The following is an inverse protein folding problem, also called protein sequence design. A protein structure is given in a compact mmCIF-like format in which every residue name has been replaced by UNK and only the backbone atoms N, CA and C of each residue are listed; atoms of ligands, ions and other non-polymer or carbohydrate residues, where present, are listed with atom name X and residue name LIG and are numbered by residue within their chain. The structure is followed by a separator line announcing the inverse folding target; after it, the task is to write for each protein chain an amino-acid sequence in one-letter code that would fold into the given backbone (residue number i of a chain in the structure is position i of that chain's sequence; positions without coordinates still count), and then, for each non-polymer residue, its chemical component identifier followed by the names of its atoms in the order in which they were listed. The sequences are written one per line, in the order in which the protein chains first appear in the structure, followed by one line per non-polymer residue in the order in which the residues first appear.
data_IF_541926757176
#
_entry.id   IF_541926757176
#
_cell.length_a   1.000
_cell.length_b   1.000
_cell.length_c   1.000
_cell.angle_alpha   90.00
_cell.angle_beta   90.00
_cell.angle_gamma   90.00
#
_symmetry.space_group_name_H-M   'P 1'
#
loop_
_entity.id
_entity.type
_entity.pdbx_description
1 polymer ?
#
# COMPACT_ATOMS: atom_id res chain seq x y z
N UNK A 1 95.32 18.59 2.19
CA UNK A 1 94.26 17.52 2.45
C UNK A 1 92.59 18.71 2.69
N UNK A 2 91.82 17.81 1.53
CA UNK A 2 90.82 19.14 1.19
C UNK A 2 89.57 17.26 1.67
N UNK A 3 88.73 17.18 2.20
CA UNK A 3 87.78 16.21 2.42
C UNK A 3 86.30 17.21 2.06
N UNK A 4 86.09 16.48 1.10
CA UNK A 4 84.39 16.90 0.76
C UNK A 4 83.27 15.96 1.46
N UNK A 5 82.28 16.72 2.01
CA UNK A 5 82.04 15.93 2.70
C UNK A 5 80.33 15.84 1.55
N UNK A 6 79.98 15.21 1.28
CA UNK A 6 78.86 13.80 0.58
C UNK A 6 77.98 14.06 1.71
N UNK A 7 76.55 15.13 1.28
CA UNK A 7 75.32 14.51 1.48
C UNK A 7 74.33 13.46 0.89
N UNK A 8 74.24 12.67 1.77
CA UNK A 8 73.09 11.33 1.02
C UNK A 8 71.76 12.17 0.82
N UNK A 9 71.24 12.64 0.33
CA UNK A 9 69.56 12.39 0.18
C UNK A 9 69.11 11.42 0.27
N UNK A 10 68.29 10.78 1.31
CA UNK A 10 67.17 10.08 1.25
C UNK A 10 65.60 10.16 0.83
N UNK A 11 65.50 9.92 -0.38
CA UNK A 11 64.39 10.47 -0.82
C UNK A 11 63.00 8.83 -0.71
N UNK A 12 62.18 9.24 1.04
CA UNK A 12 61.09 8.25 1.07
C UNK A 12 60.12 7.95 0.28
N UNK A 13 59.85 7.32 -0.54
CA UNK A 13 58.59 7.37 -1.69
C UNK A 13 57.39 6.59 -0.93
N UNK A 14 56.84 7.71 -0.06
CA UNK A 14 55.46 7.15 0.84
C UNK A 14 54.51 6.57 -0.93
N UNK A 15 53.79 5.45 -1.12
CA UNK A 15 53.24 5.13 -2.46
C UNK A 15 52.26 5.25 -1.30
N UNK A 16 51.10 6.06 -1.18
CA UNK A 16 49.32 5.27 -0.56
C UNK A 16 48.91 4.81 -1.66
N UNK A 17 49.07 3.48 -1.11
CA UNK A 17 47.81 2.50 -2.17
C UNK A 17 46.41 3.09 -1.32
N UNK A 18 45.82 3.37 -2.42
CA UNK A 18 44.13 3.66 -2.40
C UNK A 18 43.95 2.68 -3.16
N UNK A 19 43.03 1.61 -2.14
CA UNK A 19 42.10 0.69 -2.20
C UNK A 19 40.92 1.17 -3.19
N UNK A 20 40.60 0.74 -4.24
CA UNK A 20 38.94 1.34 -4.77
C UNK A 20 37.80 1.19 -4.07
N UNK A 21 37.16 2.12 -3.33
CA UNK A 21 36.40 1.85 -2.28
C UNK A 21 35.34 0.89 -2.87
N UNK A 22 34.92 -0.21 -2.48
CA UNK A 22 34.15 -1.24 -2.96
C UNK A 22 32.82 -0.75 -2.39
N UNK A 23 31.88 -0.06 -3.34
CA UNK A 23 30.82 0.43 -3.50
C UNK A 23 29.47 -0.56 -3.42
N UNK A 24 29.10 -1.12 -2.42
CA UNK A 24 28.09 -2.10 -2.17
C UNK A 24 26.61 -1.55 -2.56
N UNK A 25 26.14 -2.43 -3.62
CA UNK A 25 24.86 -2.26 -3.85
C UNK A 25 23.82 -1.99 -3.01
N UNK A 26 22.98 -0.81 -2.70
CA UNK A 26 21.92 -0.98 -1.75
C UNK A 26 20.88 -1.38 -1.87
N UNK A 27 19.98 -2.26 -1.21
CA UNK A 27 18.43 -2.30 -1.47
C UNK A 27 17.55 -1.26 -0.73
N UNK A 28 17.35 -0.37 -1.70
CA UNK A 28 15.89 0.60 -1.45
C UNK A 28 15.05 0.61 -1.51
N UNK A 29 14.28 0.14 0.44
CA UNK A 29 12.96 -0.45 1.01
C UNK A 29 11.70 0.90 0.01
N UNK A 30 10.72 0.19 -0.88
CA UNK A 30 9.73 0.78 -1.09
C UNK A 30 8.77 -0.03 -0.48
N UNK A 31 8.45 -0.33 0.37
CA UNK A 31 7.23 -0.59 1.32
C UNK A 31 7.57 -0.60 2.49
N UNK A 32 6.49 0.00 4.03
CA UNK A 32 6.65 -0.22 4.95
C UNK A 32 6.33 -1.14 5.34
N UNK A 33 6.94 -1.82 6.60
CA UNK A 33 6.65 -3.25 7.31
C UNK A 33 7.15 -4.05 6.57
N UNK A 34 8.01 -4.09 6.16
CA UNK A 34 8.52 -5.67 5.35
C UNK A 34 9.49 -6.01 6.18
N UNK A 35 8.87 -7.27 6.69
CA UNK A 35 9.38 -8.38 7.29
C UNK A 35 10.90 -8.87 6.51
N UNK A 36 11.86 -8.76 7.67
CA UNK A 36 12.85 -9.45 7.88
C UNK A 36 13.46 -10.59 8.76
N UNK A 37 13.80 -11.72 7.62
CA UNK A 37 13.56 -13.08 7.91
C UNK A 37 15.19 -13.83 7.99
N UNK A 38 15.11 -14.79 8.23
CA UNK A 38 16.59 -15.49 8.94
C UNK A 38 17.10 -15.70 7.88
N UNK A 39 16.07 -16.61 6.97
CA UNK A 39 16.24 -17.15 5.79
C UNK A 39 15.38 -16.46 4.63
N UNK A 40 15.90 -16.75 3.03
CA UNK A 40 15.46 -16.69 2.14
C UNK A 40 13.86 -17.71 1.46
N UNK A 41 13.27 -16.98 2.82
CA UNK A 41 11.86 -17.66 2.75
C UNK A 41 10.69 -17.53 3.64
N UNK A 42 9.40 -17.54 3.31
CA UNK A 42 8.00 -17.30 3.96
C UNK A 42 8.15 -18.17 5.74
N UNK A 43 8.58 -19.27 5.37
CA UNK A 43 8.61 -20.30 6.11
C UNK A 43 9.78 -20.14 7.43
N UNK A 44 11.11 -18.95 6.93
CA UNK A 44 11.82 -18.67 7.98
C UNK A 44 11.31 -17.29 8.93
N UNK A 45 11.77 -17.26 10.33
CA UNK A 45 11.47 -16.30 11.34
C UNK A 45 11.81 -15.19 10.96
N UNK A 46 10.79 -14.14 11.15
CA UNK A 46 10.82 -13.07 11.24
C UNK A 46 11.55 -12.41 12.49
N UNK A 47 12.71 -11.70 12.31
CA UNK A 47 13.78 -11.16 13.01
C UNK A 47 14.06 -9.56 13.09
N UNK A 48 13.46 -9.18 12.20
CA UNK A 48 13.46 -7.46 12.34
C UNK A 48 11.82 -7.15 10.92
N UNK A 49 11.64 -5.74 11.50
CA UNK A 49 10.92 -5.09 10.34
C UNK A 49 11.09 -3.99 9.51
N UNK A 50 11.66 -3.59 8.48
CA UNK A 50 12.10 -2.45 7.63
C UNK A 50 10.84 -1.85 6.80
N UNK A 51 11.14 -0.62 6.79
CA UNK A 51 9.85 0.50 5.88
C UNK A 51 10.53 1.47 4.79
N UNK A 52 9.43 1.80 3.97
CA UNK A 52 9.85 2.45 2.84
C UNK A 52 10.99 3.87 2.87
N UNK A 53 11.69 3.54 2.35
CA UNK A 53 13.27 4.97 1.90
C UNK A 53 14.36 4.36 3.04
N UNK A 54 13.97 3.39 3.97
CA UNK A 54 15.32 2.78 4.38
C UNK A 54 16.06 1.92 3.18
N UNK A 55 17.67 2.21 3.65
CA UNK A 55 18.59 1.90 2.70
C UNK A 55 18.95 0.82 3.77
N UNK A 56 19.50 -0.32 3.11
CA UNK A 56 20.70 -1.04 3.27
C UNK A 56 21.70 -1.75 2.21
N UNK A 57 22.98 -2.09 2.68
CA UNK A 57 24.09 -2.71 2.07
C UNK A 57 23.36 -4.41 1.78
N UNK A 58 23.68 -4.52 0.70
CA UNK A 58 23.26 -5.68 0.14
C UNK A 58 24.71 -6.95 -0.02
N UNK A 59 24.06 -8.08 0.61
CA UNK A 59 25.30 -9.01 1.31
C UNK A 59 25.31 -9.92 0.14
N UNK A 60 23.83 -10.33 -0.17
CA UNK A 60 23.67 -11.38 -1.12
C UNK A 60 22.05 -11.39 -1.65
N UNK A 61 21.84 -12.19 -3.02
CA UNK A 61 20.54 -11.76 -3.78
C UNK A 61 20.46 -12.86 -4.78
N UNK A 62 19.08 -13.13 -4.43
CA UNK A 62 18.44 -15.05 -5.36
C UNK A 62 17.25 -13.71 -6.45
N UNK A 63 16.48 -14.02 -6.98
CA UNK A 63 15.35 -14.20 -7.76
C UNK A 63 14.34 -13.28 -7.18
N UNK A 64 13.82 -13.91 -5.62
CA UNK A 64 12.88 -13.41 -4.79
C UNK A 64 13.15 -12.92 -3.45
N UNK A 65 14.70 -12.79 -3.30
CA UNK A 65 15.15 -12.66 -2.05
C UNK A 65 16.38 -12.17 -1.69
N UNK A 66 16.68 -11.00 -1.31
CA UNK A 66 17.46 -9.97 -1.03
C UNK A 66 17.86 -10.31 0.81
N UNK A 67 19.22 -10.36 0.85
CA UNK A 67 19.89 -10.60 1.92
C UNK A 67 20.44 -9.14 2.44
N UNK A 68 19.81 -8.65 2.99
CA UNK A 68 20.51 -6.70 3.83
C UNK A 68 20.79 -7.06 4.91
N UNK A 69 22.48 -5.95 5.27
CA UNK A 69 22.53 -5.74 6.58
C UNK A 69 22.09 -4.96 7.16
N UNK A 70 21.71 -5.42 8.35
CA UNK A 70 20.52 -4.58 9.11
C UNK A 70 21.17 -3.85 9.97
N UNK A 71 22.33 -4.38 10.45
CA UNK A 71 23.30 -3.38 11.71
C UNK A 71 25.02 -4.36 11.63
N UNK A 72 25.92 -3.68 11.88
CA UNK A 72 27.01 -4.82 12.22
C UNK A 72 27.55 -5.42 12.15
N UNK A 73 27.27 -6.94 11.20
CA UNK A 73 27.31 -8.12 11.43
C UNK A 73 25.85 -9.11 11.47
N UNK A 74 24.94 -8.02 11.40
CA UNK A 74 23.47 -8.68 11.56
C UNK A 74 23.42 -8.59 9.95
N UNK A 75 22.65 -9.60 9.74
CA UNK A 75 22.22 -9.67 8.32
C UNK A 75 20.24 -10.17 8.38
N UNK A 76 19.60 -10.03 7.30
CA UNK A 76 18.42 -10.81 7.08
C UNK A 76 17.79 -10.61 5.78
N UNK A 77 16.93 -11.47 5.09
CA UNK A 77 15.96 -11.52 3.99
C UNK A 77 14.97 -10.82 3.69
N UNK A 78 14.68 -9.81 3.03
CA UNK A 78 13.45 -9.67 2.25
C UNK A 78 13.19 -9.68 0.71
N UNK A 79 11.83 -9.62 0.41
CA UNK A 79 11.47 -10.30 -0.67
C UNK A 79 11.69 -9.01 -1.52
N UNK A 80 12.19 -9.85 -2.61
CA UNK A 80 12.96 -8.67 -3.80
C UNK A 80 11.76 -8.09 -4.50
N UNK A 81 10.53 -8.02 -4.13
CA UNK A 81 9.26 -7.31 -4.96
C UNK A 81 9.42 -6.04 -4.32
N UNK A 82 9.76 -5.81 -2.84
CA UNK A 82 9.56 -4.71 -2.29
C UNK A 82 10.68 -3.59 -2.08
N UNK A 83 12.07 -4.02 -3.23
CA UNK A 83 13.18 -3.34 -2.91
C UNK A 83 13.45 -2.74 -4.28
N UNK A 84 13.87 -1.71 -4.59
CA UNK A 84 14.60 -1.30 -5.53
C UNK A 84 16.32 -1.50 -5.17
N UNK A 85 16.90 -1.93 -6.41
CA UNK A 85 18.54 -1.89 -6.22
C UNK A 85 19.38 -0.25 -6.92
N UNK A 86 19.50 0.53 -6.16
CA UNK A 86 20.10 1.77 -7.11
C UNK A 86 21.52 1.12 -7.49
N UNK A 87 22.07 1.19 -8.43
CA UNK A 87 23.15 1.03 -9.35
C UNK A 87 23.67 2.72 -9.15
N UNK A 88 24.73 2.61 -7.82
CA UNK A 88 25.30 4.03 -7.67
C UNK A 88 26.28 3.96 -9.05
N UNK A 89 25.84 4.10 -10.15
CA UNK A 89 27.46 4.01 -11.15
C UNK A 89 26.28 4.97 -12.56
N UNK A 90 25.84 6.65 -12.42
CA UNK A 90 26.27 7.32 -12.70
C UNK A 90 25.48 8.53 -11.83
N UNK A 91 25.98 9.35 -11.57
CA UNK A 91 25.93 10.95 -11.37
C UNK A 91 25.93 11.72 -12.54
N UNK A 92 24.90 11.60 -13.59
CA UNK A 92 24.70 12.50 -14.13
C UNK A 92 23.79 13.47 -13.73
N UNK A 93 23.34 14.89 -14.01
CA UNK A 93 23.03 16.00 -13.45
C UNK A 93 21.26 15.34 -13.31
N UNK A 94 20.66 15.64 -12.51
CA UNK A 94 19.02 15.41 -12.78
C UNK A 94 18.63 17.10 -13.43
N UNK A 95 17.71 16.72 -14.21
CA UNK A 95 16.95 17.63 -14.79
C UNK A 95 15.60 17.53 -14.29
N UNK A 96 15.39 18.64 -13.26
CA UNK A 96 14.14 19.37 -12.86
C UNK A 96 13.68 20.01 -13.67
N UNK A 97 12.42 19.07 -14.43
CA UNK A 97 11.63 19.74 -15.35
C UNK A 97 10.16 20.35 -14.21
N UNK A 98 10.08 21.85 -14.33
CA UNK A 98 9.44 22.17 -13.85
C UNK A 98 7.88 22.01 -13.89
N UNK A 99 7.06 21.28 -13.09
CA UNK A 99 5.91 20.59 -13.16
C UNK A 99 5.17 21.17 -12.02
N UNK A 100 4.48 22.48 -11.87
CA UNK A 100 3.81 22.99 -11.08
C UNK A 100 2.21 22.48 -11.03
N UNK A 101 1.56 21.89 -10.28
CA UNK A 101 0.39 21.78 -9.80
C UNK A 101 -0.65 22.59 -8.93
N UNK A 102 -1.76 22.84 -9.27
CA UNK A 102 -3.13 23.39 -8.79
C UNK A 102 -3.86 22.22 -7.77
N UNK A 103 -4.25 22.82 -6.78
CA UNK A 103 -5.07 22.46 -5.74
C UNK A 103 -6.26 22.37 -5.52
N UNK A 104 -7.12 21.42 -6.22
CA UNK A 104 -8.67 21.57 -7.01
C UNK A 104 -9.83 21.87 -5.68
N UNK A 105 -9.15 20.85 -4.43
CA UNK A 105 -10.00 20.73 -2.87
C UNK A 105 -9.43 21.23 -2.17
N UNK A 106 -10.81 21.81 -1.54
CA UNK A 106 -10.05 22.54 0.15
C UNK A 106 -9.54 21.20 1.23
N UNK A 107 -9.06 21.50 2.11
CA UNK A 107 -8.69 20.65 3.04
C UNK A 107 -7.87 19.24 2.49
N UNK A 108 -7.39 19.71 1.08
CA UNK A 108 -6.06 18.43 0.62
C UNK A 108 -5.00 18.01 1.27
N UNK A 109 -4.59 16.72 1.45
CA UNK A 109 -3.84 16.41 2.57
C UNK A 109 -2.59 16.14 1.89
N UNK A 110 -1.78 16.77 2.90
CA UNK A 110 0.01 16.85 2.16
C UNK A 110 0.17 15.69 3.20
N UNK A 111 0.97 14.77 2.54
CA UNK A 111 1.24 13.41 4.13
C UNK A 111 2.60 13.60 4.04
N UNK A 112 3.55 13.06 5.07
CA UNK A 112 4.72 13.24 5.75
C UNK A 112 5.59 11.95 4.45
N UNK A 113 4.84 11.01 3.38
CA UNK A 113 5.14 9.86 2.76
C UNK A 113 4.15 9.45 1.96
N UNK A 114 4.47 9.16 0.61
CA UNK A 114 3.88 8.70 0.10
C UNK A 114 3.20 7.63 -0.27
N UNK A 115 1.91 7.80 0.87
CA UNK A 115 0.90 6.87 1.45
C UNK A 115 0.07 7.26 2.46
N UNK A 116 -1.19 6.43 2.02
CA UNK A 116 -2.29 7.14 3.18
C UNK A 116 -1.70 7.16 4.68
N UNK A 117 -0.83 6.12 5.35
CA UNK A 117 -0.69 5.45 5.92
C UNK A 117 0.38 6.42 6.59
N UNK A 118 1.22 7.42 6.22
CA UNK A 118 1.89 8.78 6.41
C UNK A 118 1.01 9.40 7.61
N UNK A 119 1.44 10.30 8.52
CA UNK A 119 0.78 10.89 9.23
C UNK A 119 0.48 12.40 7.95
N UNK A 120 -0.14 13.31 8.12
CA UNK A 120 -0.72 14.29 7.71
C UNK A 120 0.64 14.98 8.11
N UNK A 121 1.26 16.23 7.24
CA UNK A 121 2.33 17.07 7.38
C UNK A 121 1.68 18.38 6.89
N UNK A 122 0.63 18.55 6.34
CA UNK A 122 -0.56 19.64 6.10
C UNK A 122 -1.44 19.71 5.24
N UNK A 123 -2.07 20.73 4.95
CA UNK A 123 -3.23 20.66 4.56
C UNK A 123 -2.63 21.54 3.14
N UNK A 124 -3.31 22.11 1.73
CA UNK A 124 -3.78 22.16 0.72
C UNK A 124 -4.60 23.07 0.46
N UNK A 125 -5.01 23.91 0.10
CA UNK A 125 -6.47 24.30 -0.21
C UNK A 125 -6.76 24.31 -1.54
N UNK A 126 -7.89 24.54 -2.02
CA UNK A 126 -8.26 24.83 -3.58
C UNK A 126 -7.74 26.13 -3.93
N UNK A 127 -7.08 26.19 -4.88
CA UNK A 127 -5.99 27.33 -5.68
C UNK A 127 -4.52 26.95 -5.32
N UNK A 128 -4.32 26.84 -4.23
CA UNK A 128 -2.88 26.66 -3.78
C UNK A 128 -2.16 26.01 -5.01
N UNK A 129 -0.86 26.21 -4.95
CA UNK A 129 0.19 25.97 -6.51
C UNK A 129 1.44 25.05 -5.16
N UNK A 130 1.87 24.45 -6.11
CA UNK A 130 3.20 23.72 -5.79
C UNK A 130 3.53 23.00 -6.59
N UNK A 131 5.38 23.08 -5.95
CA UNK A 131 5.88 22.80 -7.14
C UNK A 131 6.61 21.34 -7.31
N UNK A 132 6.01 20.06 -8.10
CA UNK A 132 6.71 19.03 -7.85
C UNK A 132 8.07 18.12 -8.22
N UNK A 133 8.63 18.12 -7.03
CA UNK A 133 9.85 17.66 -6.60
C UNK A 133 10.32 16.12 -7.33
N UNK A 134 9.31 15.57 -6.91
CA UNK A 134 9.11 13.75 -7.17
C UNK A 134 8.06 13.07 -7.33
N UNK A 135 7.91 11.98 -8.04
CA UNK A 135 6.53 11.66 -8.40
C UNK A 135 7.03 9.82 -8.98
N UNK A 136 5.88 9.44 -8.16
CA UNK A 136 5.93 7.77 -8.31
C UNK A 136 4.46 7.35 -9.26
N UNK A 137 4.37 6.15 -8.94
CA UNK A 137 2.66 5.58 -9.82
C UNK A 137 1.58 6.46 -8.75
N UNK A 138 1.43 6.64 -7.90
CA UNK A 138 0.33 6.98 -7.42
C UNK A 138 0.45 8.46 -6.46
N UNK A 139 1.74 8.92 -6.23
CA UNK A 139 2.28 10.10 -5.18
C UNK A 139 3.07 11.08 -6.25
N UNK A 140 2.59 12.14 -5.61
CA UNK A 140 3.69 13.51 -6.01
C UNK A 140 4.59 13.98 -5.06
N UNK A 141 5.77 13.80 -4.84
CA UNK A 141 6.22 14.93 -3.83
C UNK A 141 6.13 16.61 -4.44
N UNK A 142 5.46 17.58 -3.61
CA UNK A 142 5.15 18.67 -3.79
C UNK A 142 5.71 19.67 -2.69
N UNK A 143 5.87 20.69 -2.68
CA UNK A 143 6.29 21.54 -2.05
C UNK A 143 5.95 23.13 -2.56
N UNK A 144 5.53 23.93 -1.89
CA UNK A 144 5.55 25.19 -2.16
C UNK A 144 6.79 26.43 -0.84
N UNK A 145 6.31 27.86 -0.80
CA UNK A 145 6.97 28.85 0.11
C UNK A 145 6.57 28.46 1.62
N UNK A 146 5.52 27.67 1.59
CA UNK A 146 4.53 28.08 3.04
C UNK A 146 5.48 26.21 3.26
N UNK A 147 4.79 25.11 2.52
CA UNK A 147 4.88 23.90 3.65
C UNK A 147 5.40 22.66 2.16
N UNK A 148 5.30 21.38 2.64
CA UNK A 148 5.78 20.04 1.32
C UNK A 148 5.34 19.17 2.36
N UNK A 149 5.16 18.09 1.45
CA UNK A 149 4.36 16.98 1.89
C UNK A 149 4.24 16.02 0.42
N UNK A 150 3.60 14.78 0.02
CA UNK A 150 3.32 13.56 -0.54
C UNK A 150 1.64 14.09 -0.80
N UNK A 151 1.65 14.06 -2.20
CA UNK A 151 0.27 14.54 -2.16
C UNK A 151 0.24 13.45 -3.44
N UNK A 152 -1.66 12.62 -3.35
CA UNK A 152 -2.10 11.92 -4.06
C UNK A 152 -2.62 11.91 -5.31
N UNK A 153 -1.77 11.12 -6.72
CA UNK A 153 -2.02 11.93 -7.85
C UNK A 153 -3.83 12.26 -8.60
N UNK A 154 -4.61 11.27 -8.21
CA UNK A 154 -6.16 11.16 -7.71
C UNK A 154 -7.01 12.38 -7.13
N UNK A 155 -6.09 12.69 -6.33
CA UNK A 155 -6.65 14.28 -5.97
C UNK A 155 -6.39 15.65 -7.22
N UNK A 156 -6.03 15.46 -8.00
CA UNK A 156 -5.44 16.16 -9.12
C UNK A 156 -5.60 16.20 -10.47
N UNK A 157 -5.98 14.53 -10.83
CA UNK A 157 -6.24 14.48 -12.08
C UNK A 157 -7.49 14.41 -12.42
N UNK A 158 -8.45 15.08 -11.24
CA UNK A 158 -9.45 15.76 -11.55
C UNK A 158 -9.75 16.97 -12.45
N UNK A 159 -9.62 16.61 -13.59
CA UNK A 159 -10.52 17.15 -14.57
C UNK A 159 -9.91 17.03 -15.94
N UNK A 160 -10.53 16.15 -16.82
CA UNK A 160 -11.22 16.15 -17.98
C UNK A 160 -12.63 16.08 -18.55
N UNK A 161 -13.38 17.55 -18.09
CA UNK A 161 -15.01 17.39 -18.07
C UNK A 161 -15.62 16.32 -17.64
N UNK A 162 -16.37 16.34 -16.55
CA UNK A 162 -17.17 15.15 -15.75
C UNK A 162 -17.83 16.05 -14.84
N UNK A 163 -19.26 16.31 -14.92
CA UNK A 163 -20.59 16.74 -14.10
C UNK A 163 -20.81 15.20 -13.97
N UNK A 164 -20.13 14.04 -14.20
CA UNK A 164 -20.26 12.75 -13.72
C UNK A 164 -20.35 12.98 -12.30
N UNK A 165 -21.33 11.89 -11.16
CA UNK A 165 -21.25 11.62 -10.41
C UNK A 165 -20.10 10.90 -9.80
N UNK A 166 -19.16 10.99 -9.42
CA UNK A 166 -18.08 10.48 -8.36
C UNK A 166 -18.72 9.93 -7.00
N UNK A 167 -17.32 9.59 -6.30
CA UNK A 167 -17.38 9.39 -4.73
C UNK A 167 -17.94 10.20 -4.20
N UNK A 168 -17.72 11.31 -4.43
CA UNK A 168 -17.73 12.76 -3.32
C UNK A 168 -19.49 12.84 -3.37
N UNK A 169 -19.67 13.02 -1.37
CA UNK A 169 -21.12 13.18 -1.46
C UNK A 169 -21.83 11.86 -1.36
N UNK A 170 -21.20 10.40 -1.73
CA UNK A 170 -21.59 8.88 -1.59
C UNK A 170 -21.42 9.02 -0.24
N UNK A 171 -22.30 7.85 0.51
CA UNK A 171 -22.55 7.30 1.49
C UNK A 171 -22.19 5.77 1.68
N UNK A 172 -20.83 5.56 1.47
CA UNK A 172 -20.48 4.67 1.51
C UNK A 172 -20.55 3.76 3.41
N UNK A 173 -21.05 2.89 3.23
CA UNK A 173 -20.80 1.90 4.17
C UNK A 173 -19.85 0.88 4.69
N UNK A 174 -18.87 0.48 5.01
CA UNK A 174 -17.84 -0.55 4.97
C UNK A 174 -17.79 -1.59 6.61
N UNK A 175 -17.49 -2.74 5.85
CA UNK A 175 -17.92 -3.57 6.94
C UNK A 175 -16.81 -4.94 7.24
N UNK A 176 -15.75 -3.86 8.07
CA UNK A 176 -14.95 -4.90 7.96
C UNK A 176 -15.63 -6.17 9.05
N UNK A 177 -15.05 -7.46 7.86
CA UNK A 177 -15.29 -8.51 8.42
C UNK A 177 -15.31 -9.19 9.93
N UNK A 178 -15.72 -9.79 10.63
CA UNK A 178 -15.91 -10.29 11.48
C UNK A 178 -15.48 -9.53 12.90
N UNK A 179 -14.84 -9.52 14.46
CA UNK A 179 -14.56 -8.82 15.19
C UNK A 179 -14.57 -9.32 16.70
N UNK A 180 -14.31 -9.14 17.63
CA UNK A 180 -14.59 -9.59 19.18
C UNK A 180 -13.91 -11.29 19.27
N UNK A 181 -15.24 -11.47 19.67
CA UNK A 181 -14.89 -13.28 19.63
C UNK A 181 -14.68 -14.05 18.24
N UNK A 182 -15.61 -13.35 17.30
CA UNK A 182 -15.28 -13.71 15.80
C UNK A 182 -14.22 -13.36 15.09
N UNK A 183 -13.29 -14.67 15.34
CA UNK A 183 -11.75 -14.21 14.63
C UNK A 183 -11.30 -14.27 13.25
N UNK A 184 -12.77 -14.88 13.11
CA UNK A 184 -12.81 -15.06 11.03
C UNK A 184 -11.98 -16.36 10.85
N UNK A 185 -11.30 -16.16 9.99
CA UNK A 185 -9.70 -17.21 9.23
C UNK A 185 -8.87 -17.13 10.12
N UNK A 186 -8.47 -18.18 10.54
CA UNK A 186 -6.49 -18.28 10.89
C UNK A 186 -5.67 -18.23 9.26
N UNK A 187 -5.13 -17.50 9.58
CA UNK A 187 -3.84 -17.21 8.81
C UNK A 187 -2.78 -18.69 8.61
N UNK A 188 -1.81 -18.62 7.71
CA UNK A 188 -0.60 -19.57 7.75
C UNK A 188 0.12 -19.64 9.22
N UNK A 189 0.27 -18.52 9.30
CA UNK A 189 1.23 -17.90 10.46
C UNK A 189 0.55 -17.94 11.73
N UNK A 190 -0.90 -18.32 12.04
CA UNK A 190 -1.67 -18.23 13.55
C UNK A 190 -2.58 -16.80 13.28
N UNK A 191 -2.14 -15.89 12.62
CA UNK A 191 -3.21 -14.50 12.59
C UNK A 191 -4.55 -14.65 12.18
N UNK A 192 -5.12 -13.34 12.69
CA UNK A 192 -6.70 -13.18 12.52
C UNK A 192 -7.31 -12.77 11.45
N UNK A 193 -8.13 -13.07 10.74
CA UNK A 193 -8.75 -12.36 9.69
C UNK A 193 -8.88 -10.96 9.98
N UNK A 194 -10.15 -10.92 11.07
CA UNK A 194 -10.46 -9.59 11.55
C UNK A 194 -9.54 -8.94 11.78
N UNK A 195 -8.30 -9.00 11.55
CA UNK A 195 -6.80 -7.83 11.96
C UNK A 195 -6.73 -7.49 10.78
N UNK A 196 -6.42 -8.52 9.76
CA UNK A 196 -6.75 -7.63 8.17
C UNK A 196 -7.67 -6.82 7.55
N UNK A 197 -8.86 -7.64 7.75
CA UNK A 197 -10.06 -6.63 7.39
C UNK A 197 -10.58 -5.47 8.20
N UNK A 198 -9.82 -5.31 9.59
CA UNK A 198 -9.74 -4.25 10.29
C UNK A 198 -8.81 -3.06 9.74
N UNK A 199 -7.59 -3.59 9.58
CA UNK A 199 -6.97 -2.90 8.54
C UNK A 199 -7.14 -2.02 7.27
N UNK A 200 -7.63 -3.17 6.50
CA UNK A 200 -7.61 -2.62 5.09
C UNK A 200 -8.64 -1.65 5.10
N UNK A 201 -9.78 -1.78 6.02
CA UNK A 201 -11.05 -0.62 6.33
C UNK A 201 -10.60 0.66 6.89
N UNK A 202 -9.65 0.40 7.80
CA UNK A 202 -9.36 2.11 8.34
C UNK A 202 -8.42 2.62 7.36
N UNK A 203 -7.81 2.11 6.01
CA UNK A 203 -7.15 2.71 5.41
C UNK A 203 -8.40 3.19 4.52
N UNK A 204 -9.33 2.20 3.81
CA UNK A 204 -10.43 2.86 3.01
C UNK A 204 -10.93 3.97 3.85
N UNK A 205 -11.15 3.55 5.06
CA UNK A 205 -12.04 4.97 5.32
C UNK A 205 -11.02 6.37 5.25
N UNK A 206 -9.75 5.83 5.68
CA UNK A 206 -9.22 7.34 5.28
C UNK A 206 -9.75 7.71 4.12
N UNK A 207 -9.20 7.30 2.82
CA UNK A 207 -8.94 7.77 1.57
C UNK A 207 -9.84 7.77 1.45
N UNK A 208 -11.34 7.05 1.63
CA UNK A 208 -12.63 7.59 0.76
C UNK A 208 -13.32 9.23 1.65
N UNK A 209 -12.99 9.00 2.81
CA UNK A 209 -13.09 10.45 3.42
C UNK A 209 -12.90 11.63 3.10
N UNK A 210 -11.05 11.36 2.65
CA UNK A 210 -10.13 12.75 1.91
C UNK A 210 -10.78 12.66 0.70
N UNK A 211 -11.51 11.36 0.04
CA UNK A 211 -12.45 11.80 -1.72
C UNK A 211 -13.52 12.51 -1.46
N UNK A 212 -14.24 12.99 -0.11
CA UNK A 212 -15.56 13.46 0.51
C UNK A 212 -16.49 12.43 -0.11
N UNK A 213 -16.87 11.24 0.37
CA UNK A 213 -17.41 10.45 0.59
C UNK A 213 -17.98 10.59 2.31
N UNK A 214 -19.27 9.98 2.33
CA UNK A 214 -19.34 9.80 3.87
C UNK A 214 -19.44 8.55 3.92
N UNK A 215 -18.28 8.10 5.00
CA UNK A 215 -18.13 7.10 5.26
C UNK A 215 -18.49 6.30 6.73
N UNK A 216 -19.33 5.45 6.55
CA UNK A 216 -19.35 4.95 7.97
C UNK A 216 -19.34 3.11 8.22
N UNK A 217 -18.34 3.02 9.12
CA UNK A 217 -17.87 2.00 9.73
C UNK A 217 -19.02 1.36 10.12
N UNK A 218 -19.40 -0.20 10.31
CA UNK A 218 -20.03 -1.15 10.89
C UNK A 218 -19.83 -1.40 12.45
N UNK A 219 -18.12 -1.33 12.61
CA UNK A 219 -17.45 -1.35 13.58
C UNK A 219 -16.33 -0.86 13.63
N UNK A 220 -15.86 0.09 14.37
CA UNK A 220 -14.59 1.22 14.63
C UNK A 220 -13.29 0.47 15.59
N UNK A 221 -13.75 -0.75 16.19
CA UNK A 221 -12.89 -1.09 17.06
C UNK A 221 -12.92 -2.65 17.04
N UNK A 222 -12.33 -3.80 17.64
CA UNK A 222 -12.35 -5.28 17.87
C UNK A 222 -13.41 -5.70 18.74
N UNK A 223 -14.03 -5.78 18.54
CA UNK A 223 -15.75 -6.13 19.05
C UNK A 223 -16.73 -6.72 18.08
N UNK A 224 -17.12 -7.78 18.54
CA UNK A 224 -18.32 -8.87 17.75
C UNK A 224 -19.86 -7.96 17.27
N UNK A 225 -20.09 -7.84 16.16
CA UNK A 225 -21.16 -7.05 15.87
C UNK A 225 -22.00 -8.36 15.06
N UNK A 226 -23.39 -8.58 15.44
CA UNK A 226 -24.42 -9.45 14.45
C UNK A 226 -24.00 -9.04 12.97
N UNK A 227 -24.29 -10.12 12.01
CA UNK A 227 -24.67 -9.71 10.89
C UNK A 227 -25.88 -8.56 10.56
N UNK A 228 -26.89 -8.94 11.06
CA UNK A 228 -28.04 -8.53 11.13
C UNK A 228 -28.24 -6.89 11.86
N UNK A 229 -26.79 -6.66 12.51
CA UNK A 229 -26.61 -4.95 12.88
C UNK A 229 -26.20 -4.69 12.09
N UNK A 230 -24.99 -5.58 11.02
CA UNK A 230 -23.90 -4.43 9.84
C UNK A 230 -24.87 -4.17 8.37
N UNK A 231 -25.96 -4.67 8.34
CA UNK A 231 -27.06 -4.74 7.40
C UNK A 231 -27.80 -3.49 7.86
N UNK A 232 -28.00 -3.42 9.24
CA UNK A 232 -29.58 -2.50 9.60
C UNK A 232 -28.42 -0.91 9.79
N UNK A 233 -27.56 -0.85 9.75
CA UNK A 233 -26.52 0.36 9.70
C UNK A 233 -26.39 0.88 8.07
N UNK A 234 -26.18 -0.02 7.43
CA UNK A 234 -26.61 -0.05 5.63
C UNK A 234 -27.83 0.82 5.43
N UNK A 235 -28.68 0.23 5.65
CA UNK A 235 -30.18 0.39 5.45
C UNK A 235 -30.78 1.40 6.05
N UNK A 236 -30.36 2.35 7.40
CA UNK A 236 -30.60 2.74 8.34
C UNK A 236 -30.37 4.61 7.45
N UNK A 237 -28.95 4.46 7.25
CA UNK A 237 -27.96 5.44 6.45
C UNK A 237 -28.34 5.51 4.76
N UNK A 238 -29.15 4.50 4.50
CA UNK A 238 -30.00 4.60 2.90
C UNK A 238 -28.17 4.86 2.29
N UNK A 239 -27.15 4.18 2.68
CA UNK A 239 -25.75 3.84 2.07
C UNK A 239 -26.19 3.95 0.14
N UNK A 240 -25.12 4.21 -0.36
CA UNK A 240 -25.10 4.16 -2.08
C UNK A 240 -24.34 3.08 -2.33
N UNK A 241 -23.56 2.40 -1.35
CA UNK A 241 -22.83 0.75 -1.28
C UNK A 241 -22.62 0.54 -0.09
N UNK A 242 -22.65 -0.57 0.34
CA UNK A 242 -22.63 -1.29 1.48
C UNK A 242 -21.01 -2.52 0.95
N UNK A 243 -19.91 -2.23 1.45
CA UNK A 243 -18.60 -3.09 1.18
C UNK A 243 -18.55 -4.02 2.30
N UNK A 244 -18.68 -5.19 1.87
CA UNK A 244 -18.08 -5.97 3.36
C UNK A 244 -16.53 -7.11 2.75
N UNK A 245 -15.99 -6.47 3.72
CA UNK A 245 -14.42 -6.72 3.60
C UNK A 245 -14.00 -7.86 4.34
N UNK A 246 -13.60 -9.07 3.50
CA UNK A 246 -12.58 -10.20 4.03
C UNK A 246 -11.53 -10.78 3.30
N UNK A 247 -11.11 -11.23 3.89
CA UNK A 247 -9.96 -12.50 3.61
C UNK A 247 -10.50 -14.03 3.46
N UNK A 248 -9.92 -14.99 2.58
CA UNK A 248 -10.47 -16.14 2.44
C UNK A 248 -9.18 -16.91 2.98
N UNK A 249 -9.98 -18.29 3.59
CA UNK A 249 -9.13 -19.09 4.03
C UNK A 249 -9.34 -20.38 2.68
N UNK A 250 -8.69 -21.47 2.84
CA UNK A 250 -8.41 -23.04 2.04
C UNK A 250 -7.34 -23.44 2.79
N UNK A 251 -7.06 -24.23 4.25
CA UNK A 251 -5.87 -24.42 4.82
C UNK A 251 -5.61 -25.55 4.57
N UNK A 252 -6.44 -26.63 3.69
CA UNK A 252 -6.27 -27.64 2.73
C UNK A 252 -5.86 -27.65 1.65
N UNK A 253 -6.07 -26.89 0.93
CA UNK A 253 -4.91 -26.10 -0.36
C UNK A 253 -4.25 -24.97 -0.03
N UNK A 254 -3.11 -24.76 0.70
CA UNK A 254 -2.10 -23.64 1.22
C UNK A 254 -1.95 -22.70 -0.23
N UNK A 255 -2.05 -23.14 -1.48
CA UNK A 255 -1.27 -22.59 -2.75
C UNK A 255 -2.53 -22.19 -3.50
N UNK A 256 -3.54 -21.78 -2.91
CA UNK A 256 -4.22 -21.62 -3.22
C UNK A 256 -4.69 -19.53 -3.73
N UNK A 257 -4.58 -19.56 -4.34
CA UNK A 257 -4.62 -17.57 -4.50
C UNK A 257 -6.06 -16.47 -5.12
N UNK A 258 -5.90 -15.66 -5.37
CA UNK A 258 -6.58 -14.92 -6.52
C UNK A 258 -8.20 -14.50 -5.00
N UNK A 259 -8.92 -12.73 -5.92
CA UNK A 259 -9.49 -12.45 -5.12
C UNK A 259 -10.88 -12.43 -6.18
N UNK A 260 -11.89 -12.49 -4.86
CA UNK A 260 -13.07 -12.54 -5.40
C UNK A 260 -14.24 -11.78 -4.88
N UNK A 261 -15.41 -11.52 -6.14
CA UNK A 261 -16.02 -10.08 -4.80
C UNK A 261 -17.44 -10.95 -5.72
N UNK A 262 -18.45 -10.96 -4.43
CA UNK A 262 -19.42 -11.98 -4.18
C UNK A 262 -20.20 -10.80 -4.06
N UNK A 263 -21.97 -10.84 -4.80
CA UNK A 263 -23.04 -10.23 -5.17
C UNK A 263 -24.22 -11.28 -4.83
N UNK A 264 -25.13 -10.78 -4.30
CA UNK A 264 -26.34 -11.45 -4.21
C UNK A 264 -27.62 -11.00 -4.84
N UNK A 265 -27.93 -9.88 -5.57
CA UNK A 265 -29.06 -9.14 -6.44
C UNK A 265 -28.06 -9.03 -7.66
N UNK A 266 -28.85 -9.11 -8.49
CA UNK A 266 -28.85 -8.40 -10.28
C UNK A 266 -28.44 -6.93 -9.94
N UNK A 267 -29.14 -5.91 -9.16
CA UNK A 267 -28.43 -4.91 -9.20
C UNK A 267 -27.11 -4.36 -8.54
N UNK A 268 -26.77 -5.43 -7.96
CA UNK A 268 -25.59 -5.32 -7.18
C UNK A 268 -23.98 -5.86 -7.70
N UNK A 269 -24.44 -7.06 -9.16
CA UNK A 269 -23.35 -6.89 -10.05
C UNK A 269 -22.83 -6.13 -10.86
N UNK A 270 -22.94 -5.16 -10.91
CA UNK A 270 -22.43 -3.75 -11.97
C UNK A 270 -21.65 -3.40 -10.92
N UNK A 271 -21.48 -3.32 -9.44
CA UNK A 271 -20.62 -2.41 -8.47
C UNK A 271 -19.66 -3.83 -8.29
N UNK A 272 -20.08 -4.79 -7.84
CA UNK A 272 -19.34 -6.40 -7.92
C UNK A 272 -18.07 -6.35 -9.29
N UNK A 273 -18.60 -6.26 -10.25
CA UNK A 273 -17.88 -6.41 -11.21
C UNK A 273 -16.98 -5.12 -11.62
N UNK A 274 -17.01 -3.96 -10.88
CA UNK A 274 -16.02 -2.93 -11.11
C UNK A 274 -14.90 -2.76 -9.82
N UNK A 275 -15.72 -3.10 -9.10
CA UNK A 275 -14.58 -3.72 -7.91
C UNK A 275 -13.71 -4.88 -8.57
N UNK A 276 -14.00 -6.06 -8.98
CA UNK A 276 -13.38 -7.06 -9.09
C UNK A 276 -12.52 -6.86 -10.33
N UNK A 277 -12.41 -5.96 -11.24
CA UNK A 277 -11.62 -5.30 -12.76
C UNK A 277 -11.15 -4.56 -11.96
N UNK A 278 -11.01 -3.50 -10.95
CA UNK A 278 -10.01 -2.73 -10.33
C UNK A 278 -8.70 -3.66 -8.93
N UNK A 279 -9.22 -4.64 -8.92
CA UNK A 279 -8.59 -5.26 -8.07
C UNK A 279 -7.40 -6.25 -8.79
N UNK A 280 -7.99 -6.71 -10.03
CA UNK A 280 -7.19 -7.17 -10.62
C UNK A 280 -6.09 -6.30 -11.54
N UNK A 281 -6.39 -5.11 -12.00
CA UNK A 281 -5.45 -4.05 -12.83
C UNK A 281 -4.54 -3.30 -11.91
N UNK A 282 -4.86 -3.47 -10.77
CA UNK A 282 -4.05 -3.10 -9.90
C UNK A 282 -2.74 -3.61 -9.02
N UNK A 283 -3.66 -4.95 -8.47
CA UNK A 283 -2.60 -6.22 -7.86
C UNK A 283 -1.87 -7.13 -8.63
N UNK A 284 -2.55 -7.46 -9.72
CA UNK A 284 -2.17 -8.71 -10.76
C UNK A 284 -2.59 -10.08 -9.69
N UNK A 285 -3.75 -9.85 -8.92
CA UNK A 285 -3.83 -11.39 -8.05
C UNK A 285 -4.50 -12.21 -9.37
N UNK A 286 -5.06 -13.42 -9.31
CA UNK A 286 -5.45 -14.19 -9.80
C UNK A 286 -6.55 -13.86 -9.53
N UNK A 287 -7.80 -13.70 -11.10
CA UNK A 287 -9.12 -13.25 -11.24
C UNK A 287 -10.01 -14.69 -11.26
N UNK A 288 -10.51 -14.73 -9.88
CA UNK A 288 -11.50 -15.44 -9.26
C UNK A 288 -12.98 -15.31 -9.73
N UNK A 289 -13.51 -14.30 -10.55
CA UNK A 289 -14.26 -13.82 -11.38
C UNK A 289 -15.42 -13.25 -10.18
N UNK A 290 -16.27 -12.12 -10.80
CA UNK A 290 -17.71 -11.97 -9.62
C UNK A 290 -18.01 -13.30 -9.70
N UNK A 291 -18.78 -13.68 -8.22
CA UNK A 291 -19.29 -14.83 -8.05
C UNK A 291 -21.10 -14.01 -7.27
N UNK A 292 -22.28 -14.64 -7.77
CA UNK A 292 -23.48 -14.49 -6.61
C UNK A 292 -23.95 -16.03 -6.02
N UNK A 293 -23.92 -15.34 -4.49
CA UNK A 293 -23.66 -16.02 -3.30
C UNK A 293 -24.72 -15.18 -2.50
N UNK A 294 -25.49 -16.10 -1.46
CA UNK A 294 -26.55 -15.43 -0.43
C UNK A 294 -25.82 -15.37 0.72
N UNK A 295 -24.85 -14.59 0.65
CA UNK A 295 -23.88 -14.49 2.30
C UNK A 295 -25.00 -13.41 2.64
N UNK A 296 -25.40 -13.55 4.07
CA UNK A 296 -26.42 -12.87 4.74
C UNK A 296 -26.50 -11.44 4.57
N UNK A 297 -24.56 -10.83 4.73
CA UNK A 297 -24.71 -9.44 5.13
C UNK A 297 -25.21 -8.44 3.26
N UNK A 298 -25.12 -9.38 2.35
CA UNK A 298 -25.61 -9.05 1.32
C UNK A 298 -26.92 -9.74 0.41
N UNK A 299 -27.03 -10.26 0.99
CA UNK A 299 -28.42 -10.85 0.28
C UNK A 299 -29.96 -10.20 1.04
N UNK A 300 -29.53 -9.66 2.33
CA UNK A 300 -30.21 -9.28 3.12
C UNK A 300 -30.40 -7.74 3.40
N UNK A 301 -28.98 -7.16 2.59
CA UNK A 301 -29.39 -5.51 2.20
C UNK A 301 -30.00 -5.09 1.48
N UNK A 302 -30.58 -3.85 1.63
CA UNK A 302 -31.37 -3.18 0.31
C UNK A 302 -30.76 -2.10 0.02
N UNK A 303 -29.30 -1.90 0.12
CA UNK A 303 -28.58 -1.42 -0.75
C UNK A 303 -27.80 -1.85 -1.43
N UNK A 304 -26.84 -1.25 -2.67
CA UNK A 304 -26.56 -1.92 -2.90
C UNK A 304 -25.36 -2.28 -2.22
N UNK A 305 -24.78 -3.41 -2.68
CA UNK A 305 -23.74 -4.73 -1.43
C UNK A 305 -23.20 -5.87 -2.32
N UNK A 306 -21.87 -5.36 -1.73
CA UNK A 306 -21.18 -6.44 -2.04
C UNK A 306 -20.11 -7.29 -1.18
N UNK A 307 -19.76 -8.79 -1.18
CA UNK A 307 -18.79 -8.96 -0.10
C UNK A 307 -17.69 -9.79 -0.91
N UNK A 308 -16.37 -8.39 -0.49
CA UNK A 308 -14.70 -8.67 -1.30
C UNK A 308 -13.74 -9.91 -0.67
N UNK A 309 -13.56 -10.86 -0.99
CA UNK A 309 -12.43 -11.23 -0.47
C UNK A 309 -11.39 -11.34 -1.16
N UNK A 310 -10.24 -10.47 -0.36
CA UNK A 310 -9.22 -9.78 -0.66
C UNK A 310 -7.71 -10.75 -0.85
N UNK A 311 -8.46 -12.08 -1.12
CA UNK A 311 -7.18 -13.57 -1.12
C UNK A 311 -7.14 -14.47 0.14
N UNK A 312 -6.01 -15.24 -0.01
CA UNK A 312 -6.42 -16.46 0.78
C UNK A 312 -4.92 -15.92 1.68
N UNK A 313 -5.82 -15.85 2.86
CA UNK A 313 -4.58 -15.88 4.36
C UNK A 313 -4.04 -17.29 4.76
N UNK A 314 -4.64 -18.06 4.72
CA UNK A 314 -4.17 -19.56 4.20
C UNK A 314 -2.76 -19.87 3.74
N UNK A 315 -2.50 -18.90 2.75
CA UNK A 315 -1.57 -18.84 1.75
C UNK A 315 -0.38 -17.89 2.26
N UNK A 316 0.95 -18.25 3.05
CA UNK A 316 1.47 -17.88 3.32
C UNK A 316 2.52 -16.65 2.95
N UNK A 317 2.95 -16.58 1.52
CA UNK A 317 3.20 -15.62 0.78
C UNK A 317 2.01 -14.64 0.70
N UNK A 318 0.62 -14.88 0.23
CA UNK A 318 -0.41 -13.95 0.27
C UNK A 318 -0.36 -13.16 2.11
N UNK A 319 -0.39 -13.90 2.95
CA UNK A 319 -0.35 -13.73 4.28
C UNK A 319 0.49 -12.47 4.29
N UNK A 320 1.52 -12.67 3.96
CA UNK A 320 3.25 -11.76 4.73
C UNK A 320 2.90 -10.64 3.40
N UNK A 321 2.32 -10.94 1.57
CA UNK A 321 2.12 -9.52 1.21
C UNK A 321 0.84 -8.50 1.78
N UNK A 322 -0.15 -9.31 2.20
CA UNK A 322 -1.24 -8.76 3.22
C UNK A 322 -0.82 -7.23 3.75
N UNK A 323 0.29 -8.30 4.72
CA UNK A 323 0.81 -7.12 6.12
C UNK A 323 1.77 -6.06 5.13
N UNK A 324 2.33 -6.15 4.41
CA UNK A 324 2.67 -4.68 3.98
C UNK A 324 1.60 -3.43 3.28
N UNK A 325 2.49 -2.35 3.51
CA UNK A 325 1.52 -1.18 3.45
C UNK A 325 1.36 -0.63 2.07
N UNK A 326 2.86 -1.45 1.06
CA UNK A 326 2.52 -1.18 -0.65
C UNK A 326 1.25 -1.93 -0.69
N UNK A 327 1.34 -3.22 -0.37
CA UNK A 327 -0.08 -4.44 -0.65
C UNK A 327 -1.72 -3.75 -0.26
N UNK A 328 -1.29 -3.06 0.93
CA UNK A 328 -2.82 -2.76 1.20
C UNK A 328 -2.99 -1.49 1.01
N UNK A 329 -2.25 -0.17 0.51
CA UNK A 329 -2.52 0.52 -0.56
C UNK A 329 -3.24 0.43 -2.23
N UNK A 330 -2.50 -0.83 -2.89
CA UNK A 330 -2.89 -1.56 -3.83
C UNK A 330 -4.95 -2.02 -3.85
N UNK A 331 -4.91 -2.87 -2.85
CA UNK A 331 -5.89 -3.17 -2.32
C UNK A 331 -7.09 -2.09 -1.82
N UNK A 332 -6.98 -0.72 -1.64
CA UNK A 332 -7.70 -0.33 -1.00
C UNK A 332 -7.81 1.18 -2.31
N UNK A 333 -6.61 1.36 -3.04
CA UNK A 333 -6.70 2.27 -4.24
C UNK A 333 -7.44 1.45 -5.58
N UNK A 334 -7.45 -0.19 -5.37
CA UNK A 334 -8.22 -1.19 -6.18
C UNK A 334 -9.84 -0.91 -5.93
N UNK A 335 -10.27 -1.15 -4.57
CA UNK A 335 -12.03 -0.64 -4.33
C UNK A 335 -12.35 0.78 -4.10
N UNK A 336 -11.19 1.65 -4.46
CA UNK A 336 -11.98 2.96 -4.38
C UNK A 336 -12.03 3.07 -5.89
N UNK A 337 -11.11 2.81 -6.69
CA UNK A 337 -11.29 2.70 -8.35
C UNK A 337 -12.14 1.93 -9.05
N UNK A 338 -12.75 1.06 -8.19
CA UNK A 338 -14.15 0.20 -8.76
C UNK A 338 -15.43 1.18 -8.18
N UNK A 339 -15.42 1.76 -6.74
CA UNK A 339 -16.36 2.59 -6.82
C UNK A 339 -16.58 3.73 -7.53
N UNK A 340 -15.34 4.46 -7.50
CA UNK A 340 -15.59 5.88 -8.87
C UNK A 340 -15.90 5.26 -10.16
N UNK A 341 -15.64 4.25 -10.47
CA UNK A 341 -15.96 3.54 -11.80
C UNK A 341 -17.26 3.39 -11.59
N UNK A 342 -18.16 2.58 -10.81
CA UNK A 342 -19.35 2.33 -10.48
C UNK A 342 -20.18 3.59 -10.53
N UNK A 343 -20.18 4.52 -10.27
CA UNK A 343 -20.76 5.73 -9.73
C UNK A 343 -20.93 6.37 -10.55
N UNK A 344 -19.34 6.88 -11.57
CA UNK A 344 -19.47 7.66 -12.87
C UNK A 344 -19.72 7.23 -14.13
N UNK A 345 -20.07 5.63 -13.75
CA UNK A 345 -21.19 5.24 -14.99
C UNK A 345 -22.76 5.14 -14.28
N UNK A 346 -23.74 5.87 -13.86
CA UNK A 346 -24.69 6.14 -13.08
C UNK A 346 -25.56 7.08 -13.69
#
# INVERSE_FOLDING_TARGET
MHYKKSAILIIVIISLLFAPAVQAEEAFITTDNLNVREGPGTNFNRIDQVNTGDRFPIRSQSEAWIEIEIDDGRSGWVSSEFVTIDNVADNDAVSTSEKTITIKHKNTHLRKGPSSTYDIAGYANAGEKFDVINENEDWLEVTNEEQSGFLFKGLIESQSQSNTPGIENKTIVIDPGHGGVDVGAIGASGTYEKQFTKRTVQELEKELTVLGADVVLTRHSDHYISLASRISLSNITAADAFISVHYNSFPEAPDVTGVTTYYSHERDQGLASKIQQALISQTSAEDRHIKHEDYYVISRNMQPSVLVELGFISNAKQEELFQTNSYQKKLVSSIIKGLNNYFSGQ
#
